data_IF_109394683254
#
_entry.id   IF_109394683254
#
_cell.length_a   1.000
_cell.length_b   1.000
_cell.length_c   1.000
_cell.angle_alpha   90.00
_cell.angle_beta   90.00
_cell.angle_gamma   90.00
#
_symmetry.space_group_name_H-M   'P 1'
#
loop_
_entity.id
_entity.type
_entity.pdbx_description
1 polymer ?
#
# COMPACT_ATOMS: atom_id res chain seq x y z
N UNK A 1 25.53 22.14 -26.90
CA UNK A 1 26.65 21.10 -26.80
C UNK A 1 27.38 21.13 -24.94
N UNK A 2 27.82 22.44 -24.21
CA UNK A 2 27.82 21.92 -22.64
C UNK A 2 27.03 21.46 -21.89
N UNK A 3 25.32 22.08 -22.37
CA UNK A 3 24.68 21.45 -21.35
C UNK A 3 24.01 20.23 -21.16
N UNK A 4 24.16 19.78 -23.12
CA UNK A 4 23.89 18.29 -23.26
C UNK A 4 24.25 17.35 -22.35
N UNK A 5 25.98 17.88 -22.43
CA UNK A 5 27.12 16.83 -21.60
C UNK A 5 26.49 16.85 -20.14
N UNK A 6 26.25 17.68 -19.57
CA UNK A 6 25.69 17.95 -18.56
C UNK A 6 24.34 16.95 -18.12
N UNK A 7 23.58 17.19 -18.45
CA UNK A 7 22.22 16.12 -18.90
C UNK A 7 22.40 14.98 -18.60
N UNK A 8 23.50 14.28 -19.36
CA UNK A 8 23.84 13.11 -20.10
C UNK A 8 24.92 12.37 -18.83
N UNK A 9 25.62 13.69 -18.08
CA UNK A 9 26.25 12.98 -16.97
C UNK A 9 25.47 13.09 -15.50
N UNK A 10 24.72 13.74 -15.61
CA UNK A 10 23.59 13.92 -13.98
C UNK A 10 22.67 12.69 -14.50
N UNK A 11 22.28 12.46 -15.47
CA UNK A 11 21.62 10.92 -16.45
C UNK A 11 22.23 9.38 -15.52
N UNK A 12 24.02 9.34 -16.02
CA UNK A 12 24.63 8.52 -15.78
C UNK A 12 24.94 8.69 -14.48
N UNK A 13 24.38 9.44 -13.50
CA UNK A 13 24.77 9.39 -11.99
C UNK A 13 23.43 9.07 -11.13
N UNK A 14 22.00 8.95 -12.08
CA UNK A 14 21.15 8.07 -11.32
C UNK A 14 21.69 6.88 -10.71
N UNK A 15 21.26 6.60 -9.64
CA UNK A 15 21.61 5.28 -9.09
C UNK A 15 19.70 4.57 -8.96
N UNK A 16 19.43 3.69 -9.14
CA UNK A 16 18.06 2.70 -8.90
C UNK A 16 17.49 2.96 -7.15
N UNK A 17 17.47 3.78 -6.67
CA UNK A 17 16.48 3.51 -5.49
C UNK A 17 15.92 2.55 -5.41
N UNK A 18 16.52 1.48 -4.75
CA UNK A 18 15.42 0.44 -4.06
C UNK A 18 14.29 0.83 -2.82
N UNK A 19 13.62 1.58 -3.27
CA UNK A 19 12.26 2.39 -2.03
C UNK A 19 11.53 1.33 -1.42
N UNK A 20 11.82 0.46 -2.19
CA UNK A 20 10.15 -0.45 -1.79
C UNK A 20 10.87 -2.06 -2.00
N UNK A 21 9.86 -2.69 -1.37
CA UNK A 21 10.58 -3.86 -1.26
C UNK A 21 10.04 -4.86 -0.10
N UNK A 22 10.81 -5.92 0.46
CA UNK A 22 10.48 -6.63 1.99
C UNK A 22 11.39 -5.54 2.99
N UNK A 23 12.22 -5.22 2.74
CA UNK A 23 13.09 -4.60 3.44
C UNK A 23 12.50 -3.10 4.34
N UNK A 24 12.77 -2.19 2.94
CA UNK A 24 11.18 -0.60 3.15
C UNK A 24 10.32 -1.13 3.47
N UNK A 25 9.39 -2.56 3.34
CA UNK A 25 7.91 -2.89 4.31
C UNK A 25 7.87 -2.72 5.56
N UNK A 26 9.21 -3.81 6.18
CA UNK A 26 9.41 -3.74 7.37
C UNK A 26 9.71 -2.62 8.04
N UNK A 27 10.77 -1.90 7.46
CA UNK A 27 10.72 -0.51 8.02
C UNK A 27 10.06 1.03 8.35
N UNK A 28 9.04 0.85 7.34
CA UNK A 28 7.95 1.68 7.42
C UNK A 28 7.43 1.17 7.87
N UNK A 29 6.84 0.02 8.28
CA UNK A 29 5.34 -0.47 9.36
C UNK A 29 6.47 -0.21 10.91
N UNK A 30 7.71 -0.67 10.78
CA UNK A 30 8.41 -0.39 12.31
C UNK A 30 8.52 1.44 12.79
N UNK A 31 8.61 1.69 11.86
CA UNK A 31 8.76 3.55 12.29
C UNK A 31 7.36 4.02 12.10
N UNK A 32 6.21 3.25 11.58
CA UNK A 32 4.73 3.81 11.64
C UNK A 32 4.66 3.91 13.27
N UNK A 33 4.90 2.93 13.81
CA UNK A 33 4.02 2.32 15.35
C UNK A 33 4.61 3.76 16.28
N UNK A 34 6.10 4.32 15.89
CA UNK A 34 6.08 5.22 16.84
C UNK A 34 5.65 7.15 16.26
N UNK A 35 4.93 6.62 15.61
CA UNK A 35 4.12 7.75 15.12
C UNK A 35 2.20 7.70 15.57
N UNK A 36 2.38 6.63 15.88
CA UNK A 36 0.93 6.41 16.54
C UNK A 36 0.85 7.14 17.85
N UNK A 37 -0.70 7.44 17.89
CA UNK A 37 -1.19 8.29 19.73
C UNK A 37 -0.94 7.47 20.73
N UNK A 38 -0.19 7.91 21.64
CA UNK A 38 0.17 7.33 23.44
C UNK A 38 -0.80 6.94 23.62
N UNK A 39 -1.99 6.79 23.19
CA UNK A 39 -3.02 5.39 23.88
C UNK A 39 -2.44 3.94 23.14
N UNK A 40 -2.36 4.24 21.43
CA UNK A 40 -2.05 3.40 21.04
C UNK A 40 -0.53 2.45 20.96
N UNK A 41 0.58 3.04 21.08
CA UNK A 41 1.68 2.83 22.05
C UNK A 41 1.58 1.77 22.87
N UNK A 42 0.95 1.78 24.00
CA UNK A 42 0.60 0.52 24.96
C UNK A 42 0.14 -0.74 24.28
N UNK A 43 -0.51 -0.64 22.95
CA UNK A 43 -0.77 -2.13 22.45
C UNK A 43 0.30 -2.55 21.30
N UNK A 44 0.51 -1.24 20.36
CA UNK A 44 1.34 -1.91 19.56
C UNK A 44 2.95 -1.38 19.79
N UNK A 45 3.95 -0.96 20.32
CA UNK A 45 5.05 -1.17 20.86
C UNK A 45 5.72 -2.39 21.48
N UNK A 46 4.88 -3.05 22.38
CA UNK A 46 5.22 -4.62 22.44
C UNK A 46 4.96 -5.49 21.25
N UNK A 47 4.72 -5.09 20.80
CA UNK A 47 4.24 -6.18 19.15
C UNK A 47 5.21 -5.40 17.83
N UNK A 48 6.09 -4.99 17.81
CA UNK A 48 6.76 -3.85 16.84
C UNK A 48 7.22 -4.98 16.45
N UNK A 49 8.13 -5.81 16.58
CA UNK A 49 8.96 -7.23 16.03
C UNK A 49 7.92 -8.03 15.37
N UNK A 50 6.86 -8.55 15.32
CA UNK A 50 5.84 -9.11 14.51
C UNK A 50 5.13 -8.35 13.92
N UNK A 51 4.87 -7.16 13.97
CA UNK A 51 4.07 -6.30 12.80
C UNK A 51 5.41 -6.05 12.21
N UNK A 52 6.61 -5.40 12.22
CA UNK A 52 7.75 -5.52 11.33
C UNK A 52 7.79 -6.84 10.48
N UNK A 53 7.99 -7.98 10.77
CA UNK A 53 8.36 -9.28 10.45
C UNK A 53 7.04 -9.71 9.26
N UNK A 54 5.77 -9.25 9.95
CA UNK A 54 4.77 -10.08 8.89
C UNK A 54 4.72 -8.84 8.05
N UNK A 55 4.81 -7.76 7.55
CA UNK A 55 4.45 -6.21 6.98
C UNK A 55 4.46 -6.79 5.43
N UNK A 56 5.65 -7.90 4.96
CA UNK A 56 5.54 -8.41 3.85
C UNK A 56 5.23 -10.03 3.36
N UNK A 57 4.30 -9.85 4.12
CA UNK A 57 3.12 -11.30 3.97
C UNK A 57 2.29 -11.05 2.74
N UNK A 58 1.40 -10.10 2.60
CA UNK A 58 0.59 -9.03 1.00
C UNK A 58 1.67 -9.79 0.00
N UNK A 59 3.03 -9.30 0.30
CA UNK A 59 3.70 -9.41 -1.14
C UNK A 59 4.32 -10.46 -1.24
N UNK A 60 4.08 -11.77 0.00
CA UNK A 60 4.72 -13.17 -0.04
C UNK A 60 3.57 -13.50 -0.94
N UNK A 61 2.37 -13.51 -0.60
CA UNK A 61 1.26 -14.67 -1.09
C UNK A 61 0.99 -14.02 -2.55
N UNK A 62 1.53 -13.11 -3.17
CA UNK A 62 1.00 -12.10 -4.14
C UNK A 62 1.06 -12.90 -5.56
N UNK A 63 1.51 -14.11 -5.44
CA UNK A 63 1.89 -14.95 -6.64
C UNK A 63 1.16 -16.35 -6.32
N UNK A 64 0.75 -16.55 -5.38
CA UNK A 64 -0.46 -17.67 -4.51
C UNK A 64 -1.64 -17.56 -4.62
N UNK A 65 -2.09 -16.38 -4.47
CA UNK A 65 -3.60 -15.74 -4.80
C UNK A 65 -3.66 -14.80 -5.20
N UNK A 66 -4.33 -15.62 -6.79
CA UNK A 66 -4.37 -14.25 -7.79
C UNK A 66 -4.90 -13.22 -7.66
N UNK A 67 -5.88 -12.84 -6.63
CA UNK A 67 -6.85 -11.86 -6.55
C UNK A 67 -5.59 -10.37 -5.74
N UNK A 68 -4.41 -11.52 -4.93
CA UNK A 68 -3.49 -10.45 -4.05
C UNK A 68 -2.85 -9.51 -4.80
N UNK A 69 -2.16 -9.84 -5.87
CA UNK A 69 -1.15 -8.70 -6.97
C UNK A 69 -2.16 -7.36 -7.44
N UNK A 70 -2.90 -7.41 -7.38
CA UNK A 70 -4.11 -6.31 -7.76
C UNK A 70 -4.13 -5.24 -6.36
N UNK A 71 -4.03 -5.55 -5.50
CA UNK A 71 -4.09 -5.13 -4.50
C UNK A 71 -2.66 -4.06 -3.90
N UNK A 72 -1.69 -3.84 -4.53
CA UNK A 72 -0.60 -3.05 -4.16
C UNK A 72 -0.22 -2.16 -4.91
N UNK A 73 -1.26 -1.87 -6.40
CA UNK A 73 -0.73 -1.42 -7.48
C UNK A 73 -2.00 -0.08 -7.91
N UNK A 74 -2.26 0.69 -8.34
CA UNK A 74 -3.27 0.90 -9.40
C UNK A 74 -2.53 1.79 -10.29
N UNK A 75 -2.67 1.52 -11.76
CA UNK A 75 -2.14 2.37 -13.14
C UNK A 75 -2.91 3.58 -13.14
N UNK A 76 -2.62 4.05 -12.61
CA UNK A 76 -3.59 5.34 -12.66
C UNK A 76 -4.31 6.27 -13.79
N UNK A 77 -3.09 5.93 -14.78
CA UNK A 77 -2.68 6.64 -16.17
C UNK A 77 -3.83 5.85 -17.20
N UNK A 78 -4.06 4.78 -16.55
CA UNK A 78 -5.45 4.22 -17.45
C UNK A 78 -6.77 4.80 -17.28
N UNK A 79 -6.98 5.73 -16.08
CA UNK A 79 -8.47 7.11 -16.04
C UNK A 79 -8.34 7.84 -16.18
N UNK A 80 -7.18 8.85 -16.85
CA UNK A 80 -7.36 9.78 -17.37
C UNK A 80 -6.19 10.43 -16.84
N UNK A 81 -6.01 12.15 -16.83
CA UNK A 81 -5.00 13.16 -16.11
C UNK A 81 -5.42 13.90 -15.09
N UNK A 82 -3.98 13.96 -14.13
CA UNK A 82 -4.38 14.96 -13.24
C UNK A 82 -5.79 15.91 -13.46
N UNK A 83 -6.45 16.03 -12.52
CA UNK A 83 -6.94 15.49 -11.28
C UNK A 83 -7.58 13.99 -11.13
N UNK A 84 -8.02 13.88 -12.47
CA UNK A 84 -8.14 12.20 -12.36
C UNK A 84 -9.88 12.15 -11.67
N UNK A 85 -10.50 13.42 -12.46
CA UNK A 85 -11.77 13.76 -11.94
C UNK A 85 -12.83 12.29 -12.23
N UNK A 86 -12.33 11.78 -14.03
CA UNK A 86 -13.02 10.77 -14.50
C UNK A 86 -13.13 9.41 -13.50
N UNK A 87 -12.47 9.41 -12.46
CA UNK A 87 -11.87 8.14 -11.77
C UNK A 87 -12.47 8.01 -10.75
N UNK A 88 -13.97 7.54 -10.47
CA UNK A 88 -14.42 7.27 -9.09
C UNK A 88 -13.73 7.20 -7.73
N UNK A 89 -14.03 7.95 -6.51
CA UNK A 89 -13.64 7.64 -5.53
C UNK A 89 -14.59 6.48 -4.49
N UNK A 90 -15.96 6.20 -5.02
CA UNK A 90 -16.04 4.81 -4.63
C UNK A 90 -16.01 3.34 -5.35
N UNK A 91 -15.84 2.71 -4.69
CA UNK A 91 -15.75 1.24 -5.45
C UNK A 91 -16.62 1.16 -6.23
N UNK A 92 -17.53 0.66 -5.60
CA UNK A 92 -19.48 0.81 -6.39
C UNK A 92 -19.74 1.59 -7.84
N UNK A 93 -19.24 3.01 -7.39
CA UNK A 93 -19.36 3.41 -8.96
C UNK A 93 -17.83 3.52 -9.86
N UNK A 94 -16.94 3.12 -9.26
CA UNK A 94 -15.86 2.38 -9.91
C UNK A 94 -16.00 1.36 -11.25
N UNK A 95 -16.61 0.12 -10.16
CA UNK A 95 -17.24 -1.02 -10.88
C UNK A 95 -18.07 -0.31 -11.84
N UNK A 96 -19.46 0.61 -11.50
CA UNK A 96 -20.14 0.60 -12.75
C UNK A 96 -19.87 1.18 -13.83
N UNK A 97 -19.06 2.26 -13.62
CA UNK A 97 -18.42 3.12 -14.45
C UNK A 97 -17.28 2.27 -15.50
N UNK A 98 -16.28 1.26 -15.19
CA UNK A 98 -14.86 0.42 -15.36
C UNK A 98 -15.47 -0.91 -15.41
N UNK A 99 -16.03 -1.48 -15.21
CA UNK A 99 -16.30 -3.06 -14.70
C UNK A 99 -15.40 -3.97 -13.46
N UNK A 100 -15.25 -4.39 -12.82
CA UNK A 100 -14.86 -5.20 -12.00
C UNK A 100 -13.50 -5.87 -12.57
N UNK A 101 -13.61 -6.34 -14.00
CA UNK A 101 -12.35 -7.09 -14.65
C UNK A 101 -10.81 -6.11 -14.88
N UNK A 102 -11.31 -4.81 -15.38
CA UNK A 102 -10.84 -4.09 -15.94
C UNK A 102 -10.25 -3.60 -14.40
N UNK A 103 -11.15 -2.92 -13.27
CA UNK A 103 -10.25 -2.66 -11.97
C UNK A 103 -9.09 -3.36 -11.60
N UNK A 104 -9.30 -4.64 -11.53
CA UNK A 104 -8.61 -5.96 -10.80
C UNK A 104 -7.74 -5.87 -12.07
N UNK A 105 -8.08 -5.70 -13.60
CA UNK A 105 -6.59 -5.81 -14.47
C UNK A 105 -5.81 -4.74 -13.90
N UNK A 106 -6.08 -3.51 -13.74
CA UNK A 106 -5.27 -2.23 -13.65
C UNK A 106 -5.09 -1.95 -12.09
N UNK A 107 -5.10 -2.74 -11.07
CA UNK A 107 -4.80 -1.84 -9.89
C UNK A 107 -5.51 -1.88 -9.29
N UNK A 108 -5.95 -2.15 -7.75
CA UNK A 108 -6.91 -1.66 -6.99
C UNK A 108 -6.88 -0.80 -4.98
N UNK A 109 -5.62 -1.02 -5.37
CA UNK A 109 -4.98 -0.58 -3.98
C UNK A 109 -5.68 0.68 -3.19
N UNK A 110 -6.15 1.60 -4.03
CA UNK A 110 -6.87 2.86 -2.96
C UNK A 110 -8.12 2.55 -2.46
N UNK A 111 -8.78 1.75 -3.00
CA UNK A 111 -10.13 1.14 -2.82
C UNK A 111 -9.71 -0.25 -1.86
N UNK A 112 -9.19 -0.81 -2.24
CA UNK A 112 -8.16 -2.15 -0.71
C UNK A 112 -7.97 -1.36 0.65
N UNK A 113 -7.06 -0.43 0.93
CA UNK A 113 -6.92 0.42 1.64
C UNK A 113 -7.83 0.70 2.51
N UNK A 114 -8.82 1.10 2.06
CA UNK A 114 -10.55 1.09 2.98
C UNK A 114 -11.09 -0.07 3.31
N UNK A 115 -11.28 -0.91 2.77
CA UNK A 115 -11.79 -2.07 3.17
C UNK A 115 -10.55 -2.77 4.25
N UNK A 116 -9.45 -2.81 4.34
CA UNK A 116 -8.56 -3.06 5.12
C UNK A 116 -8.82 -1.79 6.44
N UNK A 117 -8.76 -0.99 6.27
CA UNK A 117 -9.07 0.16 7.44
C UNK A 117 -10.44 -0.49 8.07
N UNK A 118 -11.60 -0.78 7.57
CA UNK A 118 -12.41 -1.40 7.83
C UNK A 118 -12.60 -2.52 8.47
N UNK A 119 -11.84 -3.42 8.01
CA UNK A 119 -11.53 -4.53 8.79
C UNK A 119 -11.23 -4.39 10.23
N UNK A 120 -9.45 -3.25 10.19
CA UNK A 120 -9.04 -3.27 11.38
C UNK A 120 -9.74 -2.50 12.48
N UNK A 121 -10.87 -1.38 11.93
CA UNK A 121 -11.57 -0.51 12.80
C UNK A 121 -12.72 -1.54 13.61
N UNK A 122 -13.21 -2.65 12.66
CA UNK A 122 -14.01 -3.48 13.16
C UNK A 122 -13.35 -4.60 14.33
N UNK A 123 -11.99 -4.85 13.69
CA UNK A 123 -10.90 -5.96 14.99
C UNK A 123 -11.03 -5.31 16.22
N UNK A 124 -10.64 -3.43 16.02
CA UNK A 124 -10.59 -3.06 17.55
C UNK A 124 -12.35 -2.97 18.31
N UNK A 125 -13.54 -2.62 17.69
CA UNK A 125 -14.47 -2.52 18.05
C UNK A 125 -15.01 -4.18 18.73
N UNK A 126 -14.29 -5.32 18.29
CA UNK A 126 -14.23 -6.22 18.88
C UNK A 126 -13.22 -6.93 19.51
N UNK A 127 -12.54 -6.02 19.97
CA UNK A 127 -11.75 -6.06 20.93
C UNK A 127 -10.79 -7.08 20.54
N UNK A 128 -10.69 -7.46 19.36
CA UNK A 128 -9.98 -9.01 18.69
C UNK A 128 -8.14 -8.49 18.50
N UNK A 129 -7.70 -9.04 19.82
CA UNK A 129 -5.92 -8.66 19.35
C UNK A 129 -5.03 -9.59 17.88
N UNK A 130 -5.95 -10.75 18.21
CA UNK A 130 -5.53 -11.70 16.82
C UNK A 130 -5.34 -10.67 15.83
N UNK A 131 -6.56 -10.35 15.16
CA UNK A 131 -7.06 -9.72 13.94
C UNK A 131 -6.87 -8.31 13.84
N UNK A 132 -6.33 -7.72 15.17
CA UNK A 132 -5.80 -5.75 15.34
C UNK A 132 -4.16 -6.37 14.24
N UNK A 133 -3.58 -7.57 15.07
CA UNK A 133 -2.65 -7.69 14.70
C UNK A 133 -2.13 -8.17 13.33
N UNK A 134 -2.83 -9.10 13.39
CA UNK A 134 -3.07 -9.76 11.71
C UNK A 134 -2.90 -8.91 10.66
N UNK A 135 -4.03 -7.83 10.65
CA UNK A 135 -4.53 -6.55 9.79
C UNK A 135 -3.28 -5.00 10.18
N UNK A 136 -2.56 -5.09 10.97
CA UNK A 136 -2.23 -3.95 11.29
C UNK A 136 -0.19 -4.16 10.48
N UNK A 137 -0.05 -5.72 10.36
CA UNK A 137 1.03 -5.97 9.58
C UNK A 137 1.27 -5.82 8.01
#
# INVERSE_FOLDING_TARGET
>A
MKKNLLVILILGLSQQCFCWGFFAHQKINHYAVFLLPPQMLLFYKPNIQFLSEHAVDPDKRRYMIPAEGPRHYIDIDRYGQYPYTALPRRWDSAVSKFGEDTLNTNGVVPWWIQIMKLRLTTAFKEKNTAKILKLSA
#
